data_IF_171701992695
#
_entry.id   IF_171701992695
#
_cell.length_a   1.000
_cell.length_b   1.000
_cell.length_c   1.000
_cell.angle_alpha   90.00
_cell.angle_beta   90.00
_cell.angle_gamma   90.00
#
_symmetry.space_group_name_H-M   'P 1'
#
loop_
_entity.id
_entity.type
_entity.pdbx_description
1 polymer ?
#
# COMPACT_ATOMS: atom_id res chain seq x y z
N UNK A 1 -13.35 -2.97 30.62
CA UNK A 1 -12.60 -2.95 30.06
C UNK A 1 -11.75 -3.39 28.87
N UNK A 2 -12.48 -3.95 27.78
CA UNK A 2 -12.67 -4.87 26.92
C UNK A 2 -11.06 -4.85 26.02
N UNK A 3 -10.03 -5.66 26.74
CA UNK A 3 -9.31 -6.06 25.66
C UNK A 3 -9.52 -6.44 24.25
N UNK A 4 -8.70 -5.79 22.87
CA UNK A 4 -8.89 -6.27 21.96
C UNK A 4 -7.26 -7.05 21.70
N UNK A 5 -8.08 -8.46 21.80
CA UNK A 5 -6.41 -9.50 21.59
C UNK A 5 -5.96 -8.75 20.10
N UNK A 6 -5.04 -8.20 19.96
CA UNK A 6 -4.58 -8.00 18.71
C UNK A 6 -3.94 -9.39 18.27
N UNK A 7 -4.60 -10.03 17.37
CA UNK A 7 -4.42 -11.05 16.78
C UNK A 7 -2.82 -11.04 15.89
N UNK A 8 -1.64 -11.32 16.05
CA UNK A 8 -0.80 -11.36 15.48
C UNK A 8 -0.81 -11.39 13.87
N UNK A 9 -1.76 -12.26 13.25
CA UNK A 9 -2.16 -12.14 12.26
C UNK A 9 -3.39 -11.37 11.49
N UNK A 10 -3.88 -10.28 12.14
CA UNK A 10 -4.76 -9.38 12.23
C UNK A 10 -4.11 -8.14 10.98
N UNK A 11 -5.49 -8.07 9.80
CA UNK A 11 -5.03 -7.01 8.53
C UNK A 11 -4.51 -5.55 9.91
N UNK A 12 -3.97 -4.61 9.41
CA UNK A 12 -3.32 -3.57 10.08
C UNK A 12 -4.04 -2.49 9.11
N UNK A 13 -4.71 -1.55 9.27
CA UNK A 13 -5.38 -0.29 8.48
C UNK A 13 -4.85 1.09 9.24
N UNK A 14 -4.73 1.64 8.36
CA UNK A 14 -3.69 3.29 8.67
C UNK A 14 -4.80 4.13 7.50
N UNK A 15 -4.82 5.58 8.14
CA UNK A 15 -5.82 6.47 7.12
C UNK A 15 -4.88 7.40 6.58
N UNK A 16 -4.43 7.98 5.34
CA UNK A 16 -3.63 9.02 4.86
C UNK A 16 -4.49 9.74 3.51
N UNK A 17 -3.80 10.57 3.27
CA UNK A 17 -3.78 11.58 2.04
C UNK A 17 -3.22 11.63 1.00
N UNK A 18 -3.59 10.88 -0.08
CA UNK A 18 -2.91 10.55 -0.91
C UNK A 18 -2.01 11.36 -1.85
N UNK A 19 -1.30 11.66 -2.59
CA UNK A 19 -0.53 12.38 -3.55
C UNK A 19 -1.40 13.19 -4.32
N UNK A 20 -0.48 14.22 -5.20
CA UNK A 20 -1.23 14.50 -5.81
C UNK A 20 -1.89 13.17 -7.61
N UNK A 21 -1.01 13.13 -7.76
CA UNK A 21 -0.84 11.84 -8.13
C UNK A 21 -1.50 10.30 -8.42
N UNK A 22 -2.55 10.37 -6.85
CA UNK A 22 -2.89 9.59 -6.89
C UNK A 22 -2.38 8.14 -6.19
N UNK A 23 -3.22 7.20 -5.81
CA UNK A 23 -2.84 5.87 -5.40
C UNK A 23 -3.56 5.05 -6.74
N UNK A 24 -2.42 4.68 -7.40
CA UNK A 24 -3.42 3.43 -8.65
C UNK A 24 -3.79 2.27 -8.57
N UNK A 25 -4.72 1.87 -8.37
CA UNK A 25 -5.64 0.91 -8.18
C UNK A 25 -5.90 -0.38 -9.67
N UNK A 26 -6.09 -1.41 -9.47
CA UNK A 26 -6.03 -2.20 -10.56
C UNK A 26 -7.78 -1.90 -11.34
N UNK A 27 -8.48 -1.51 -10.17
CA UNK A 27 -9.95 -1.71 -10.68
C UNK A 27 -10.51 -0.62 -11.47
N UNK A 28 -10.37 0.55 -10.82
CA UNK A 28 -10.54 1.63 -11.07
C UNK A 28 -9.59 3.19 -11.52
N UNK A 29 -8.16 2.47 -11.86
CA UNK A 29 -6.81 3.75 -12.38
C UNK A 29 -6.67 3.93 -11.35
N UNK A 30 -6.48 5.97 -11.08
CA UNK A 30 -6.06 6.51 -9.64
C UNK A 30 -7.08 6.92 -9.48
N UNK A 31 -6.76 7.06 -7.40
CA UNK A 31 -7.15 7.39 -7.14
C UNK A 31 -6.76 8.27 -6.09
N UNK A 32 -7.68 9.18 -5.74
CA UNK A 32 -7.26 10.20 -5.08
C UNK A 32 -8.19 10.67 -3.71
N UNK A 33 -7.22 11.89 -2.66
CA UNK A 33 -7.94 11.99 -1.53
C UNK A 33 -7.37 11.45 -0.37
N UNK A 34 -8.72 11.29 0.73
CA UNK A 34 -8.65 11.02 1.95
C UNK A 34 -8.74 9.01 1.88
N UNK A 35 -7.87 8.13 2.16
CA UNK A 35 -7.83 7.07 1.86
C UNK A 35 -7.58 6.41 3.46
N UNK A 36 -7.83 5.15 3.24
CA UNK A 36 -7.86 4.06 4.18
C UNK A 36 -6.72 2.62 3.38
N UNK A 37 -5.77 2.77 4.01
CA UNK A 37 -4.84 1.52 3.90
C UNK A 37 -5.16 0.14 4.38
N UNK A 38 -5.48 -0.69 3.94
CA UNK A 38 -5.55 -2.14 4.17
C UNK A 38 -4.69 -2.93 4.05
N UNK A 39 -3.53 -3.79 4.89
CA UNK A 39 -3.08 -4.58 4.05
C UNK A 39 -3.32 -5.95 5.13
N UNK A 40 -2.90 -7.04 4.25
CA UNK A 40 -2.71 -8.52 4.84
C UNK A 40 -1.85 -9.30 4.81
N UNK A 41 -1.74 -10.42 5.47
CA UNK A 41 -0.57 -11.15 4.87
C UNK A 41 -1.21 -12.10 3.81
N UNK A 42 -0.63 -12.26 2.94
CA UNK A 42 -1.21 -13.81 1.66
C UNK A 42 -1.54 -14.76 2.60
N UNK A 43 -2.10 -16.08 2.12
CA UNK A 43 -2.50 -16.95 2.58
C UNK A 43 -0.96 -18.17 2.53
N UNK A 44 -0.13 -17.62 2.16
CA UNK A 44 0.80 -18.33 1.96
C UNK A 44 2.33 -18.10 2.47
N UNK A 45 1.71 -16.42 2.88
CA UNK A 45 3.16 -15.55 4.25
C UNK A 45 3.93 -14.94 3.18
N UNK A 46 3.82 -15.19 2.13
CA UNK A 46 4.86 -14.98 1.21
C UNK A 46 4.68 -13.32 0.26
N UNK A 47 4.18 -12.38 1.34
CA UNK A 47 3.88 -11.24 0.76
C UNK A 47 2.72 -10.37 0.87
N UNK A 48 2.52 -9.35 1.21
CA UNK A 48 1.10 -9.18 1.90
C UNK A 48 0.90 -8.01 0.78
N UNK A 49 -1.06 -8.85 0.64
CA UNK A 49 -1.98 -7.65 0.05
C UNK A 49 -2.03 -6.01 0.70
N UNK A 50 -2.28 -5.35 -0.18
CA UNK A 50 -2.40 -3.97 -0.11
C UNK A 50 -3.72 -3.54 -0.47
N UNK A 51 -5.16 -3.43 0.04
CA UNK A 51 -6.06 -2.66 -0.26
C UNK A 51 -6.21 -0.94 0.35
N UNK A 52 -6.61 -0.30 -1.23
CA UNK A 52 -6.95 0.79 -0.19
C UNK A 52 -8.33 1.42 -0.60
N UNK A 53 -9.25 1.64 0.01
CA UNK A 53 -10.13 2.48 0.30
C UNK A 53 -10.74 4.34 0.35
N UNK A 54 -11.65 4.44 -0.08
CA UNK A 54 -12.03 5.86 0.72
C UNK A 54 -12.30 5.94 2.28
N UNK A 55 -11.99 6.77 2.84
CA UNK A 55 -12.06 6.84 4.28
C UNK A 55 -13.70 6.68 4.62
N UNK A 56 -13.92 5.78 5.05
CA UNK A 56 -15.68 5.76 5.44
C UNK A 56 -16.06 4.82 4.82
N UNK A 57 -15.31 4.69 3.85
CA UNK A 57 -16.50 3.63 2.35
C UNK A 57 -16.60 2.38 2.72
N UNK A 58 -17.44 1.59 2.55
CA UNK A 58 -17.27 -0.31 2.70
C UNK A 58 -16.25 -0.81 1.29
N UNK A 59 -16.34 -0.02 -0.05
CA UNK A 59 -15.64 -0.51 -0.97
C UNK A 59 -14.40 -0.43 -0.92
N UNK A 60 -13.40 -1.27 -1.36
CA UNK A 60 -12.12 -1.64 -1.35
C UNK A 60 -11.56 -1.95 -2.80
N UNK A 61 -10.43 -1.44 -2.85
CA UNK A 61 -9.52 -1.49 -4.64
C UNK A 61 -7.97 -2.09 -4.28
N UNK A 62 -7.52 -3.00 -4.78
CA UNK A 62 -6.50 -3.40 -4.83
C UNK A 62 -5.38 -2.39 -5.24
N UNK A 63 -4.04 -1.97 -4.68
CA UNK A 63 -3.36 -1.01 -4.87
C UNK A 63 -2.65 -2.02 -6.00
N UNK A 64 -1.94 -1.45 -7.37
CA UNK A 64 -1.41 -1.59 -8.19
C UNK A 64 0.26 -2.24 -8.25
N UNK A 65 0.53 -3.63 -8.18
CA UNK A 65 1.74 -3.53 -7.40
C UNK A 65 1.44 -4.81 -6.68
N UNK A 66 0.31 -5.04 -5.64
CA UNK A 66 0.19 -5.90 -5.25
C UNK A 66 -0.33 -7.43 -5.31
N UNK A 67 0.11 -8.42 -4.72
CA UNK A 67 0.51 -8.07 -3.24
C UNK A 67 2.13 -8.36 -3.75
N UNK A 68 2.45 -7.42 -2.48
CA UNK A 68 4.23 -7.35 -2.02
C UNK A 68 5.01 -8.31 -1.77
N UNK A 69 5.89 -8.53 -2.66
CA UNK A 69 6.54 -10.13 -1.92
C UNK A 69 7.56 -9.50 -0.89
N UNK A 70 7.50 -9.70 0.40
CA UNK A 70 8.46 -9.81 1.13
C UNK A 70 8.41 -10.89 2.33
N UNK A 71 9.27 -10.60 3.06
CA UNK A 71 9.58 -11.94 4.36
C UNK A 71 9.89 -11.02 5.25
N UNK A 72 9.88 -9.10 5.33
CA UNK A 72 9.83 -8.62 6.26
C UNK A 72 8.10 -8.68 7.54
N UNK A 73 8.69 -8.44 8.92
CA UNK A 73 7.25 -8.76 9.12
C UNK A 73 6.13 -7.40 9.31
N UNK A 74 5.13 -8.24 9.25
CA UNK A 74 3.97 -7.21 8.65
C UNK A 74 3.29 -5.77 9.09
N UNK A 75 3.99 -5.45 10.25
CA UNK A 75 4.23 -4.08 10.69
C UNK A 75 4.97 -3.26 9.97
N UNK A 76 6.43 -3.74 9.13
CA UNK A 76 7.45 -2.66 8.87
C UNK A 76 7.04 -2.98 7.56
N UNK A 77 5.93 -4.01 6.89
CA UNK A 77 5.68 -3.89 5.32
C UNK A 77 4.52 -3.02 5.04
N UNK A 78 4.11 -3.14 6.73
CA UNK A 78 2.86 -1.72 6.32
C UNK A 78 3.29 -0.59 6.52
N UNK A 79 4.09 0.11 7.09
CA UNK A 79 4.80 1.07 7.52
C UNK A 79 5.43 1.64 6.06
N UNK A 80 6.22 0.60 5.66
CA UNK A 80 6.73 0.94 4.23
C UNK A 80 6.12 1.50 2.94
N UNK A 81 4.89 0.33 3.30
CA UNK A 81 3.90 0.95 2.26
C UNK A 81 2.84 2.41 2.47
N UNK A 82 2.57 2.19 3.55
CA UNK A 82 2.18 3.82 3.81
C UNK A 82 2.82 4.99 3.61
N UNK A 83 4.03 4.72 3.68
CA UNK A 83 5.18 5.63 3.13
C UNK A 83 5.54 6.17 2.13
N UNK A 84 5.04 4.66 1.34
CA UNK A 84 5.60 4.55 -0.35
C UNK A 84 4.23 5.81 -0.89
N UNK A 85 3.13 5.13 -0.38
CA UNK A 85 2.03 5.55 -0.85
C UNK A 85 1.47 7.47 -0.36
N UNK A 86 2.13 7.97 0.59
CA UNK A 86 2.13 9.32 1.10
C UNK A 86 3.37 9.82 0.56
N UNK A 87 4.17 9.12 -0.22
CA UNK A 87 5.72 9.67 -0.96
C UNK A 87 5.33 10.34 -2.84
N UNK A 88 5.57 11.35 -2.92
CA UNK A 88 4.97 11.88 -4.12
C UNK A 88 5.50 11.23 -5.14
N UNK A 89 4.93 10.56 -6.33
CA UNK A 89 5.17 10.08 -7.36
C UNK A 89 6.34 10.57 -8.62
N UNK A 90 7.04 10.02 -9.33
CA UNK A 90 7.42 10.84 -10.47
C UNK A 90 6.92 11.79 -10.73
N UNK A 91 7.49 13.39 -11.47
CA UNK A 91 7.02 14.26 -11.94
C UNK A 91 6.93 14.15 -13.78
N UNK A 92 6.16 13.93 -14.05
CA UNK A 92 6.27 14.00 -16.06
C UNK A 92 6.03 15.60 -16.30
N UNK A 93 6.09 16.05 -17.38
CA UNK A 93 5.59 17.29 -18.14
C UNK A 93 3.96 17.95 -17.78
N UNK A 94 3.19 16.66 -17.60
CA UNK A 94 2.04 16.91 -17.11
C UNK A 94 1.20 16.78 -15.38
N UNK A 95 2.59 16.62 -15.04
CA UNK A 95 1.93 16.52 -13.51
C UNK A 95 2.55 15.65 -12.52
N UNK A 96 2.52 14.94 -11.22
CA UNK A 96 3.00 13.77 -10.23
C UNK A 96 1.85 13.00 -11.15
N UNK A 97 2.81 11.68 -11.19
CA UNK A 97 2.47 10.55 -11.74
C UNK A 97 1.57 9.93 -10.23
N UNK A 98 0.62 9.08 -10.63
CA UNK A 98 0.27 7.94 -9.57
C UNK A 98 1.20 6.75 -8.89
N UNK A 99 1.05 6.86 -7.75
CA UNK A 99 1.95 5.75 -7.07
C UNK A 99 1.56 4.64 -7.00
N UNK A 100 1.89 3.76 -7.11
CA UNK A 100 2.07 2.35 -7.46
C UNK A 100 2.89 1.18 -6.60
N UNK A 101 2.76 0.51 -6.07
CA UNK A 101 3.28 -0.87 -5.39
C UNK A 101 5.04 -1.34 -6.19
N UNK A 102 5.16 -1.66 -7.72
CA UNK A 102 5.77 -2.11 -8.48
C UNK A 102 7.03 -2.17 -7.92
N UNK A 103 7.18 -0.76 -7.77
CA UNK A 103 8.61 -0.29 -7.45
C UNK A 103 9.41 -0.67 -6.45
N UNK A 104 8.75 -1.36 -5.07
CA UNK A 104 8.99 -2.05 -4.23
C UNK A 104 10.08 -3.16 -4.53
N UNK A 105 9.96 -3.58 -5.74
CA UNK A 105 10.14 -5.35 -5.63
C UNK A 105 11.22 -4.98 -6.56
N UNK A 106 11.91 -3.93 -6.94
CA UNK A 106 12.98 -3.44 -7.96
C UNK A 106 14.09 -2.81 -7.12
N UNK A 107 14.02 -1.99 -5.67
CA UNK A 107 14.96 -1.70 -4.72
C UNK A 107 15.84 -3.12 -4.32
N UNK A 108 15.75 -4.51 -4.52
CA UNK A 108 16.17 -5.43 -4.00
C UNK A 108 17.21 -6.30 -4.95
N UNK A 109 17.43 -5.15 -6.36
CA UNK A 109 18.58 -5.87 -7.19
C UNK A 109 19.86 -4.81 -7.39
N UNK A 110 20.16 -3.69 -6.85
CA UNK A 110 21.05 -2.72 -7.29
C UNK A 110 22.40 -2.64 -6.25
N UNK A 111 22.98 -3.70 -6.44
CA UNK A 111 24.20 -3.75 -6.61
C UNK A 111 25.38 -4.90 -6.27
N UNK A 112 25.84 -5.15 -7.69
CA UNK A 112 27.00 -6.02 -8.27
C UNK A 112 27.57 -5.76 -9.17
N UNK A 113 28.38 -5.02 -8.70
CA UNK A 113 29.70 -4.35 -9.75
C UNK A 113 30.67 -4.77 -9.10
#
# INVERSE_FOLDING_TARGET
>A
MSGATQNPQASLTSTFTSTTGGVMTVEVGAITGDLELLTQPTENNNGIEALVRYAGASEQYTVAGSPIPTTDPHQDAHDRILEQLTTPGGTEEAGELPVELAKLGEYGMGSRE
#
